data_IF_796887823049
#
_entry.id   IF_796887823049
#
_cell.length_a   1.000
_cell.length_b   1.000
_cell.length_c   1.000
_cell.angle_alpha   90.00
_cell.angle_beta   90.00
_cell.angle_gamma   90.00
#
_symmetry.space_group_name_H-M   'P 1'
#
loop_
_entity.id
_entity.type
_entity.pdbx_description
1 polymer ?
#
# COMPACT_ATOMS: atom_id res chain seq x y z
N UNK A 1 12.99 -2.22 -1.73
CA UNK A 1 12.55 -1.81 -0.76
C UNK A 1 13.37 -0.41 -1.18
N UNK A 2 14.58 -0.19 -1.84
CA UNK A 2 15.07 0.97 -2.81
C UNK A 2 14.29 1.96 -2.66
N UNK A 3 13.06 1.78 -3.24
CA UNK A 3 12.46 3.27 -3.73
C UNK A 3 11.69 4.01 -2.53
N UNK A 4 11.41 3.27 -1.41
CA UNK A 4 11.06 3.41 -0.37
C UNK A 4 11.96 4.67 0.68
N UNK A 5 12.92 3.75 0.69
CA UNK A 5 14.51 4.52 1.47
C UNK A 5 14.68 5.40 0.84
N UNK A 6 14.94 5.76 -0.75
CA UNK A 6 14.80 6.85 -1.57
C UNK A 6 14.24 7.85 -1.24
N UNK A 7 12.58 7.40 -1.59
CA UNK A 7 11.38 8.55 -0.95
C UNK A 7 11.79 9.14 -0.03
N UNK A 8 12.38 8.27 1.53
CA UNK A 8 12.21 9.27 3.06
C UNK A 8 13.50 9.93 3.22
N UNK A 9 14.23 9.11 2.43
CA UNK A 9 15.77 10.18 2.25
C UNK A 9 15.78 11.92 1.65
N UNK A 10 15.28 11.37 0.33
CA UNK A 10 14.92 12.80 -0.14
C UNK A 10 13.49 13.82 0.52
N UNK A 11 12.76 13.14 0.86
CA UNK A 11 11.55 13.65 1.80
C UNK A 11 12.56 14.52 2.78
N UNK A 12 13.21 14.02 3.76
CA UNK A 12 13.97 14.23 4.64
C UNK A 12 15.16 15.71 4.31
N UNK A 13 16.05 15.07 3.22
CA UNK A 13 17.17 16.12 2.89
C UNK A 13 16.48 17.19 2.02
N UNK A 14 15.68 17.43 0.96
CA UNK A 14 15.32 17.79 0.26
C UNK A 14 14.34 18.44 0.87
N UNK A 15 14.07 20.05 0.93
CA UNK A 15 13.00 20.98 0.67
C UNK A 15 12.21 21.32 -0.27
N UNK A 16 12.48 20.90 -1.73
CA UNK A 16 11.77 21.17 -2.80
C UNK A 16 11.16 19.77 -2.81
N UNK A 17 11.40 18.59 -2.59
CA UNK A 17 10.80 17.54 -2.74
C UNK A 17 9.74 17.34 -1.37
N UNK A 18 10.13 17.52 -0.67
CA UNK A 18 9.04 17.35 0.74
C UNK A 18 8.29 18.46 0.36
N UNK A 19 7.99 20.14 -0.49
CA UNK A 19 7.11 20.67 -1.22
C UNK A 19 6.12 20.51 -2.22
N UNK A 20 6.88 19.14 -2.33
CA UNK A 20 6.00 18.54 -3.78
C UNK A 20 5.35 17.47 -2.81
N UNK A 21 5.94 16.98 -2.54
CA UNK A 21 4.75 15.64 -1.50
C UNK A 21 3.86 16.43 -0.72
N UNK A 22 4.00 17.53 0.16
CA UNK A 22 3.21 18.28 0.43
C UNK A 22 2.35 18.77 -0.28
N UNK A 23 2.21 19.28 -1.19
CA UNK A 23 1.51 19.41 -2.62
C UNK A 23 0.64 18.41 -3.46
N UNK A 24 0.58 17.22 -3.26
CA UNK A 24 0.17 16.19 -3.97
C UNK A 24 -1.48 16.51 -4.06
N UNK A 25 -2.31 16.46 -4.83
CA UNK A 25 -3.62 16.15 -4.68
C UNK A 25 -4.12 14.45 -3.44
N UNK A 26 -4.60 15.22 -2.21
CA UNK A 26 -4.44 14.15 -1.66
C UNK A 26 -6.30 13.54 -1.78
N UNK A 27 -6.87 13.70 -2.33
CA UNK A 27 -7.84 13.49 -2.80
C UNK A 27 -7.82 12.11 -4.11
N UNK A 28 -7.16 12.64 -4.82
CA UNK A 28 -6.10 11.68 -5.86
C UNK A 28 -5.45 10.41 -5.67
N UNK A 29 -4.57 11.08 -5.06
CA UNK A 29 -3.80 10.02 -3.96
C UNK A 29 -4.27 9.05 -3.27
N UNK A 30 -5.37 9.32 -2.53
CA UNK A 30 -6.62 8.40 -1.81
C UNK A 30 -7.14 7.38 -2.87
N UNK A 31 -7.54 8.28 -3.74
CA UNK A 31 -8.42 7.31 -4.75
C UNK A 31 -7.67 6.12 -5.76
N UNK A 32 -6.30 6.30 -6.11
CA UNK A 32 -5.26 5.45 -6.22
C UNK A 32 -5.45 4.34 -5.76
N UNK A 33 -5.51 4.46 -4.15
CA UNK A 33 -5.28 2.99 -3.29
C UNK A 33 -6.98 2.05 -3.99
N UNK A 34 -7.50 2.88 -4.55
CA UNK A 34 -8.86 2.09 -5.34
C UNK A 34 -8.13 0.81 -5.86
N UNK A 35 -7.44 0.68 -6.80
CA UNK A 35 -6.49 -0.07 -7.34
C UNK A 35 -6.44 -1.41 -6.80
N UNK A 36 -5.82 -1.53 -5.11
CA UNK A 36 -6.35 -2.77 -4.48
C UNK A 36 -7.51 -3.28 -4.37
N UNK A 37 -8.57 -3.12 -5.19
CA UNK A 37 -9.25 -4.35 -5.41
C UNK A 37 -8.75 -5.20 -6.26
N UNK A 38 -7.59 -5.00 -7.01
CA UNK A 38 -7.36 -6.28 -7.59
C UNK A 38 -6.55 -7.26 -6.68
N UNK A 39 -6.65 -7.24 -5.24
CA UNK A 39 -6.40 -7.89 -3.94
C UNK A 39 -7.37 -9.04 -4.66
N UNK A 40 -8.14 -9.14 -5.07
CA UNK A 40 -9.45 -10.82 -5.25
C UNK A 40 -8.51 -11.24 -6.04
N UNK A 41 -7.35 -11.27 -7.29
CA UNK A 41 -6.61 -11.68 -7.78
C UNK A 41 -5.91 -12.72 -7.01
N UNK A 42 -5.25 -12.20 -6.25
CA UNK A 42 -4.53 -13.60 -5.29
C UNK A 42 -5.34 -14.68 -4.60
N UNK A 43 -6.67 -14.33 -4.37
CA UNK A 43 -7.80 -15.15 -4.00
C UNK A 43 -7.52 -16.38 -5.10
N UNK A 44 -7.90 -15.45 -6.28
CA UNK A 44 -7.99 -16.42 -7.47
C UNK A 44 -6.98 -17.10 -7.58
N UNK A 45 -5.81 -16.51 -7.72
CA UNK A 45 -4.80 -17.42 -7.58
C UNK A 45 -4.00 -19.01 -6.37
N UNK A 46 -4.84 -18.20 -5.75
CA UNK A 46 -4.94 -19.08 -4.53
C UNK A 46 -5.91 -20.58 -4.67
N UNK A 47 -7.13 -20.29 -5.41
CA UNK A 47 -8.15 -21.19 -5.47
C UNK A 47 -7.47 -22.46 -6.81
N UNK A 48 -6.50 -21.37 -7.55
CA UNK A 48 -6.01 -22.38 -8.91
C UNK A 48 -4.92 -22.95 -8.12
N UNK A 49 -4.65 -22.86 -6.99
CA UNK A 49 -2.91 -23.49 -6.46
C UNK A 49 -1.78 -22.57 -6.72
N UNK A 50 -2.09 -21.51 -7.43
CA UNK A 50 -0.84 -20.94 -8.13
C UNK A 50 -0.10 -19.85 -6.73
N UNK A 51 -0.61 -19.57 -5.88
CA UNK A 51 -0.38 -19.19 -5.03
C UNK A 51 -0.56 -19.53 -3.20
N UNK A 52 0.90 -18.97 -2.36
CA UNK A 52 0.16 -20.10 -1.37
C UNK A 52 -0.82 -19.09 -0.35
N UNK A 53 -1.82 -19.98 0.23
CA UNK A 53 -2.65 -18.95 1.36
C UNK A 53 -1.81 -18.37 2.54
N UNK A 54 -1.07 -18.54 2.74
CA UNK A 54 -0.49 -17.60 3.96
C UNK A 54 -0.06 -16.21 3.71
N UNK A 55 -0.08 -16.33 1.99
CA UNK A 55 0.64 -14.98 1.64
C UNK A 55 -0.98 -14.35 1.13
N UNK A 56 -1.69 -15.48 0.12
CA UNK A 56 -3.14 -14.58 -0.07
C UNK A 56 -4.27 -14.15 -0.27
N UNK A 57 -4.28 -14.86 1.69
CA UNK A 57 -5.45 -14.66 2.09
C UNK A 57 -5.31 -13.52 3.00
N UNK A 58 -4.16 -12.89 3.82
CA UNK A 58 -3.87 -11.35 4.72
C UNK A 58 -3.79 -10.36 3.50
N UNK A 59 -2.87 -11.26 2.19
CA UNK A 59 -2.75 -9.49 1.46
C UNK A 59 -3.91 -9.28 0.36
N UNK A 60 -4.72 -10.39 -0.18
CA UNK A 60 -6.02 -10.16 -1.23
C UNK A 60 -6.85 -9.68 -0.22
N UNK A 61 -7.31 -10.04 1.26
CA UNK A 61 -8.48 -9.42 1.82
C UNK A 61 -7.93 -8.14 2.17
N UNK A 62 -7.04 -7.73 2.90
CA UNK A 62 -6.45 -6.08 3.39
C UNK A 62 -6.64 -5.00 1.93
N UNK A 63 -5.69 -5.88 0.89
CA UNK A 63 -5.83 -5.11 -0.40
C UNK A 63 -7.14 -4.63 -0.77
N UNK A 64 -8.27 -5.54 -0.86
CA UNK A 64 -9.88 -5.66 -1.07
C UNK A 64 -10.48 -4.35 -0.06
N UNK A 65 -10.11 -4.27 1.32
CA UNK A 65 -10.88 -3.92 2.66
C UNK A 65 -10.11 -2.35 1.94
N UNK A 66 -9.13 -1.93 1.66
CA UNK A 66 -8.47 -0.89 1.36
C UNK A 66 -8.60 -0.30 -0.08
N UNK A 67 -8.54 -1.14 -1.18
CA UNK A 67 -9.07 -0.72 -2.28
C UNK A 67 -10.65 -0.26 -2.59
N UNK A 68 -11.58 -1.34 -2.05
CA UNK A 68 -12.91 -0.63 -1.50
C UNK A 68 -13.26 0.70 -0.97
N UNK A 69 -12.86 0.72 0.53
CA UNK A 69 -12.62 2.04 1.07
C UNK A 69 -11.93 3.17 0.44
N UNK A 70 -11.36 2.99 -0.18
CA UNK A 70 -10.19 4.32 -0.83
C UNK A 70 -11.24 5.25 -1.68
N UNK A 71 -12.37 5.29 -2.37
CA UNK A 71 -13.39 5.94 -2.77
C UNK A 71 -13.96 6.93 -1.66
N UNK A 72 -14.38 6.10 -0.90
CA UNK A 72 -15.19 7.10 0.20
C UNK A 72 -14.81 8.05 0.71
N UNK A 73 -13.10 7.15 1.43
CA UNK A 73 -12.00 7.93 2.01
C UNK A 73 -11.94 9.72 0.99
N UNK A 74 -11.88 9.53 -0.37
CA UNK A 74 -11.09 10.54 -1.24
C UNK A 74 -12.52 11.14 -1.22
N UNK A 75 -13.90 10.81 -1.46
CA UNK A 75 -14.88 11.43 -1.21
C UNK A 75 -14.99 12.39 -0.24
N UNK A 76 -14.78 11.92 1.17
CA UNK A 76 -14.77 12.36 2.27
C UNK A 76 -13.69 13.54 2.73
N UNK A 77 -12.62 13.54 1.73
CA UNK A 77 -11.59 14.16 1.75
C UNK A 77 -12.36 15.63 0.97
N UNK A 78 -12.13 15.10 -0.43
CA UNK A 78 -13.03 16.34 -1.28
C UNK A 78 -14.37 17.22 -0.89
N UNK A 79 -15.49 16.75 0.06
CA UNK A 79 -16.86 17.00 0.61
C UNK A 79 -16.36 17.96 2.25
N UNK A 80 -15.23 16.94 3.27
CA UNK A 80 -14.72 17.82 4.26
C UNK A 80 -13.26 18.16 4.35
N UNK A 81 -12.39 19.40 4.10
CA UNK A 81 -11.43 19.60 4.10
C UNK A 81 -10.74 19.22 5.14
N UNK A 82 -11.58 19.76 6.38
CA UNK A 82 -10.88 19.21 7.65
C UNK A 82 -10.92 17.52 8.07
N UNK A 83 -11.36 16.98 7.45
CA UNK A 83 -11.20 15.25 7.27
C UNK A 83 -9.66 14.56 7.65
N UNK A 84 -8.75 15.40 6.33
CA UNK A 84 -7.41 15.18 6.64
C UNK A 84 -6.87 15.20 7.98
N UNK A 85 -7.04 15.65 8.97
CA UNK A 85 -6.84 15.87 10.18
C UNK A 85 -7.72 14.96 11.38
N UNK A 86 -8.49 14.31 10.84
CA UNK A 86 -9.39 13.25 11.76
C UNK A 86 -8.60 11.74 12.19
N UNK A 87 -8.63 11.90 13.45
CA UNK A 87 -8.29 10.20 13.59
C UNK A 87 -8.76 9.10 12.41
N UNK A 88 -9.83 9.16 12.27
CA UNK A 88 -10.40 7.67 11.39
C UNK A 88 -9.33 7.62 10.00
N UNK A 89 -9.25 9.28 9.33
CA UNK A 89 -7.89 9.18 8.53
C UNK A 89 -6.85 8.88 8.42
N UNK A 90 -6.63 9.25 9.56
CA UNK A 90 -4.76 8.68 9.81
C UNK A 90 -5.16 7.19 10.71
N UNK A 91 -5.89 6.47 11.45
CA UNK A 91 -6.17 4.88 11.47
C UNK A 91 -6.11 4.75 9.67
N UNK A 92 -6.89 4.89 9.07
CA UNK A 92 -6.72 3.83 7.90
C UNK A 92 -5.84 4.32 6.84
N UNK A 93 -5.18 5.30 6.92
CA UNK A 93 -3.92 5.26 6.01
C UNK A 93 -2.73 4.08 6.87
N UNK A 94 -3.07 4.16 8.33
CA UNK A 94 -2.34 3.43 9.31
C UNK A 94 -2.45 1.50 8.63
N UNK A 95 -4.04 1.48 8.99
CA UNK A 95 -4.87 0.49 8.29
C UNK A 95 -3.28 -0.46 6.76
N UNK A 96 -3.51 0.92 6.44
CA UNK A 96 -3.13 0.75 4.88
C UNK A 96 -1.96 0.29 4.55
N UNK A 97 -0.93 0.72 5.28
CA UNK A 97 0.21 0.68 5.21
C UNK A 97 0.81 -0.87 6.09
N UNK A 98 -0.15 -1.17 7.16
CA UNK A 98 0.22 -2.30 7.89
C UNK A 98 -0.16 -3.60 7.08
N UNK A 99 -1.20 -3.47 6.08
CA UNK A 99 -1.34 -4.68 5.38
C UNK A 99 -0.44 -4.85 4.38
N UNK A 100 0.25 -3.89 3.45
CA UNK A 100 0.71 -3.66 2.92
C UNK A 100 2.96 -4.39 3.39
N UNK A 101 2.71 -4.36 4.72
CA UNK A 101 3.48 -4.83 5.23
C UNK A 101 3.99 -6.16 5.96
N UNK A 102 2.64 -6.66 6.10
CA UNK A 102 1.91 -8.28 6.45
C UNK A 102 2.07 -8.74 4.74
N UNK A 103 1.46 -8.37 3.50
CA UNK A 103 1.51 -9.09 2.69
C UNK A 103 2.89 -8.92 2.08
N UNK A 104 3.68 -8.13 1.93
CA UNK A 104 5.51 -7.83 1.61
C UNK A 104 6.63 -9.05 2.93
N UNK A 105 5.63 -9.20 3.73
CA UNK A 105 6.42 -10.12 5.31
C UNK A 105 5.80 -11.47 4.60
N UNK A 106 5.07 -11.40 4.28
CA UNK A 106 4.19 -13.04 4.74
C UNK A 106 5.07 -13.50 2.82
N UNK A 107 5.18 -12.66 1.68
CA UNK A 107 5.49 -12.72 0.47
C UNK A 107 7.17 -13.50 0.55
N UNK A 108 7.56 -13.02 1.51
CA UNK A 108 9.09 -12.89 1.47
C UNK A 108 9.27 -14.28 2.42
N UNK A 109 8.61 -14.69 3.34
CA UNK A 109 8.55 -15.93 5.13
C UNK A 109 8.22 -17.17 3.67
N UNK A 110 7.24 -16.84 2.91
CA UNK A 110 7.08 -18.12 1.96
C UNK A 110 8.19 -18.50 0.77
N UNK A 111 8.92 -17.33 0.69
CA UNK A 111 9.92 -17.51 -0.57
C UNK A 111 11.09 -17.77 0.34
N UNK A 112 11.50 -17.61 1.55
CA UNK A 112 12.73 -17.87 2.23
C UNK A 112 12.55 -19.37 3.27
N UNK A 113 11.16 -19.96 3.23
CA UNK A 113 11.10 -21.19 3.58
C UNK A 113 10.96 -22.13 2.61
N UNK A 114 10.66 -21.41 1.27
CA UNK A 114 10.50 -22.46 0.13
C UNK A 114 11.70 -23.89 0.22
N UNK A 115 11.21 -25.16 0.11
CA UNK A 115 11.85 -26.23 0.40
C UNK A 115 12.28 -26.34 -0.91
N UNK A 116 11.62 -26.08 -2.29
CA UNK A 116 12.21 -26.96 -3.46
C UNK A 116 12.13 -27.81 -4.09
N UNK A 117 11.17 -28.74 -3.26
CA UNK A 117 10.34 -29.73 -3.65
C UNK A 117 9.54 -29.64 -4.80
N UNK A 118 9.60 -30.75 -5.86
CA UNK A 118 9.18 -30.27 -7.27
C UNK A 118 7.14 -30.00 -6.60
N UNK A 119 6.42 -29.31 -7.18
CA UNK A 119 5.04 -29.24 -7.39
C UNK A 119 4.97 -28.23 -5.83
N UNK A 120 6.02 -27.47 -5.28
CA UNK A 120 5.48 -26.79 -3.84
C UNK A 120 5.05 -25.76 -4.60
N UNK A 121 3.82 -24.67 -3.69
CA UNK A 121 2.99 -23.57 -4.07
C UNK A 121 4.38 -22.57 -3.20
N UNK A 122 4.38 -22.03 -3.91
CA UNK A 122 5.62 -20.68 -3.51
C UNK A 122 4.79 -19.26 -3.95
N UNK A 123 5.60 -18.22 -3.22
CA UNK A 123 5.45 -16.48 -4.04
C UNK A 123 6.27 -16.35 -5.69
N UNK A 124 7.06 -17.47 -5.81
CA UNK A 124 8.33 -17.59 -7.10
C UNK A 124 6.70 -16.59 -8.23
N UNK A 125 5.57 -17.13 -8.47
CA UNK A 125 4.96 -16.36 -9.43
C UNK A 125 4.92 -14.88 -9.20
N UNK A 126 5.07 -14.30 -8.31
CA UNK A 126 5.45 -12.95 -7.82
C UNK A 126 6.43 -12.30 -8.11
N UNK A 127 7.66 -13.05 -8.74
CA UNK A 127 8.99 -12.75 -9.49
C UNK A 127 8.79 -12.91 -11.17
N UNK A 128 7.58 -13.09 -11.30
CA UNK A 128 7.79 -12.91 -12.87
C UNK A 128 6.17 -12.28 -13.45
N UNK A 129 6.68 -11.86 -14.88
CA UNK A 129 5.40 -10.72 -15.21
C UNK A 129 4.24 -11.82 -15.64
N UNK A 130 3.02 -11.22 -15.17
CA UNK A 130 2.91 -9.87 -14.98
C UNK A 130 2.98 -9.56 -13.79
N UNK A 131 2.64 -10.61 -12.71
CA UNK A 131 2.88 -10.33 -11.15
C UNK A 131 3.96 -9.46 -10.54
N UNK A 132 5.02 -9.28 -11.28
CA UNK A 132 6.17 -8.65 -10.58
C UNK A 132 5.87 -6.96 -10.57
N UNK A 133 4.76 -6.73 -11.33
CA UNK A 133 4.65 -5.11 -11.09
C UNK A 133 4.05 -4.64 -9.60
N UNK A 134 3.38 -6.01 -9.31
CA UNK A 134 3.06 -5.71 -7.79
C UNK A 134 3.95 -5.64 -6.56
N UNK A 135 5.39 -6.35 -6.56
CA UNK A 135 5.74 -5.86 -5.15
C UNK A 135 6.53 -5.18 -5.78
N UNK A 136 7.55 -5.27 -7.05
CA UNK A 136 8.15 -4.40 -7.73
C UNK A 136 7.64 -2.55 -7.66
N UNK A 137 6.51 -2.07 -8.14
CA UNK A 137 6.02 -1.19 -8.60
C UNK A 137 4.92 -0.60 -7.64
N UNK A 138 3.67 -1.21 -7.96
CA UNK A 138 3.11 -0.95 -6.96
C UNK A 138 2.52 -0.67 -5.39
N UNK A 139 2.98 -1.91 -5.31
CA UNK A 139 3.60 -2.21 -3.10
C UNK A 139 4.39 -0.63 -2.62
N UNK A 140 5.42 -0.29 -3.45
CA UNK A 140 5.88 0.67 -3.21
C UNK A 140 5.28 2.14 -3.52
N UNK A 141 4.66 2.12 -4.12
CA UNK A 141 3.66 3.45 -4.74
C UNK A 141 2.81 3.75 -3.64
N UNK A 142 2.23 2.34 -3.39
CA UNK A 142 0.91 2.49 -2.63
C UNK A 142 1.57 3.13 -1.21
N UNK A 143 1.99 2.21 -0.82
CA UNK A 143 3.17 2.70 0.67
C UNK A 143 3.83 4.42 0.67
N UNK A 144 4.59 4.65 -0.69
CA UNK A 144 4.71 6.25 -0.82
C UNK A 144 3.13 6.89 -0.52
N UNK A 145 2.18 6.80 -0.85
CA UNK A 145 1.37 7.48 -1.35
C UNK A 145 0.37 7.78 0.32
N UNK A 146 0.26 6.76 1.12
CA UNK A 146 -0.01 6.73 2.64
C UNK A 146 1.06 7.79 3.38
N UNK A 147 2.15 6.85 2.84
CA UNK A 147 3.25 8.42 4.14
C UNK A 147 3.19 9.58 3.61
N UNK A 148 2.68 10.04 2.23
CA UNK A 148 2.75 11.06 1.58
C UNK A 148 1.13 11.72 2.51
N UNK A 149 0.31 11.10 2.45
CA UNK A 149 -1.04 11.18 2.89
C UNK A 149 -0.74 11.65 4.47
N UNK A 150 -0.10 11.14 5.63
CA UNK A 150 -0.07 10.87 6.69
C UNK A 150 1.13 11.79 6.73
N UNK A 151 2.23 12.89 6.13
CA UNK A 151 3.05 13.84 6.15
C UNK A 151 2.16 15.03 5.90
N UNK A 152 1.10 15.08 5.08
CA UNK A 152 0.12 16.07 4.77
C UNK A 152 -0.59 16.21 6.27
N UNK A 153 -1.26 15.05 6.87
CA UNK A 153 -2.00 15.27 8.13
C UNK A 153 -1.48 15.92 9.29
N UNK A 154 0.02 15.44 9.22
CA UNK A 154 0.71 15.89 10.49
C UNK A 154 0.38 17.25 10.15
N UNK A 155 1.12 17.71 9.04
CA UNK A 155 1.58 18.97 8.50
C UNK A 155 0.56 20.51 8.82
N UNK A 156 -0.88 19.59 8.42
CA UNK A 156 -2.10 20.22 8.49
C UNK A 156 -2.03 20.69 10.30
N UNK A 157 -2.00 19.38 10.92
CA UNK A 157 -2.22 19.79 12.39
C UNK A 157 -1.52 20.76 13.02
N UNK A 158 0.08 20.31 12.64
CA UNK A 158 1.28 21.58 13.02
C UNK A 158 0.88 22.71 13.04
N UNK A 159 0.23 23.11 11.73
CA UNK A 159 -0.48 24.76 11.08
C UNK A 159 -1.48 25.38 12.03
N UNK A 160 -2.26 24.45 13.20
CA UNK A 160 -3.57 24.99 13.88
C UNK A 160 -2.75 25.34 14.97
N UNK A 161 -2.12 24.67 15.10
CA UNK A 161 -1.61 25.85 16.81
C UNK A 161 0.04 26.19 17.00
#
# INVERSE_FOLDING_TARGET
MSPIIAFLALFRMSRAFRDFVLAIDLPLATAIQAWRFAGFGFLALFTYGVLPGTFAWPAGVGDMAIGLTAPWVALALMRRPSFIGSKLFVAWNLFGILDLVVAVSTGALNSILATGVPGEVTTGPMAQLPLVLIPAYLVPLFLMLHLAALFQARHTAASIH
#
